data_IF_581877163694
#
_entry.id   IF_581877163694
#
_cell.length_a   1.000
_cell.length_b   1.000
_cell.length_c   1.000
_cell.angle_alpha   90.00
_cell.angle_beta   90.00
_cell.angle_gamma   90.00
#
_symmetry.space_group_name_H-M   'P 1'
#
loop_
_entity.id
_entity.type
_entity.pdbx_description
1 polymer ?
#
# COMPACT_ATOMS: atom_id res chain seq x y z
N UNK A 1 9.13 0.26 13.60
CA UNK A 1 8.05 -0.43 12.76
C UNK A 1 6.89 0.54 13.19
N UNK A 2 7.13 1.87 12.08
CA UNK A 2 6.20 3.29 12.07
C UNK A 2 5.03 3.09 11.51
N UNK A 3 4.60 2.08 10.71
CA UNK A 3 3.49 2.29 9.87
C UNK A 3 2.51 1.57 10.65
N UNK A 4 2.43 0.98 12.23
CA UNK A 4 1.29 0.52 12.64
C UNK A 4 1.29 1.48 13.72
N UNK A 5 1.91 2.74 13.69
CA UNK A 5 0.98 3.60 15.53
C UNK A 5 0.32 4.76 14.46
N UNK A 6 0.77 4.58 13.46
CA UNK A 6 -0.14 6.37 13.05
C UNK A 6 -1.50 6.44 12.84
N UNK A 7 -2.34 5.14 12.46
CA UNK A 7 -3.63 4.98 12.84
C UNK A 7 -4.45 4.80 13.19
N UNK A 8 -4.08 5.20 14.95
CA UNK A 8 -4.96 5.56 15.97
C UNK A 8 -5.69 6.41 16.38
N UNK A 9 -5.48 7.85 15.82
CA UNK A 9 -5.87 9.52 15.36
C UNK A 9 -7.09 9.20 14.55
N UNK A 10 -6.77 8.38 13.53
CA UNK A 10 -7.81 8.56 12.29
C UNK A 10 -9.88 8.06 12.61
N UNK A 11 -9.52 7.07 14.03
CA UNK A 11 -10.56 6.78 14.41
C UNK A 11 -12.30 6.96 14.24
N UNK A 12 -12.00 8.56 14.10
CA UNK A 12 -13.48 9.26 14.19
C UNK A 12 -13.40 9.90 12.92
N UNK A 13 -12.91 9.50 11.66
CA UNK A 13 -13.93 10.15 10.38
C UNK A 13 -14.93 9.00 10.03
N UNK A 14 -15.81 9.57 8.93
CA UNK A 14 -17.05 9.42 8.86
C UNK A 14 -17.03 9.83 7.49
N UNK A 15 -18.15 9.22 6.34
CA UNK A 15 -18.69 9.42 5.15
C UNK A 15 -17.86 9.51 4.41
N UNK A 16 -18.00 10.89 3.40
CA UNK A 16 -16.80 11.46 2.62
C UNK A 16 -15.55 12.22 3.25
N UNK A 17 -15.04 12.20 4.41
CA UNK A 17 -14.33 12.47 5.05
C UNK A 17 -13.03 11.29 5.80
N UNK A 18 -13.51 10.02 5.65
CA UNK A 18 -13.56 8.48 5.50
C UNK A 18 -13.11 7.84 4.25
N UNK A 19 -13.73 8.87 2.81
CA UNK A 19 -13.23 8.40 1.58
C UNK A 19 -12.22 9.49 1.24
N UNK A 20 -12.06 10.63 1.22
CA UNK A 20 -11.10 11.61 1.25
C UNK A 20 -9.59 11.02 1.73
N UNK A 21 -9.75 10.19 3.09
CA UNK A 21 -8.43 10.03 3.16
C UNK A 21 -8.24 8.67 2.78
N UNK A 22 -9.04 7.84 2.93
CA UNK A 22 -8.87 6.81 2.42
C UNK A 22 -7.93 6.79 0.75
N UNK A 23 -8.63 7.93 -0.03
CA UNK A 23 -8.30 8.22 -1.86
C UNK A 23 -7.05 8.56 -1.28
N UNK A 24 -6.58 9.50 -0.67
CA UNK A 24 -5.15 10.33 -0.54
C UNK A 24 -4.19 9.35 0.06
N UNK A 25 -4.52 8.06 0.68
CA UNK A 25 -3.79 6.79 0.99
C UNK A 25 -3.21 5.89 0.19
N UNK A 26 -4.75 5.68 -1.07
CA UNK A 26 -4.31 4.85 -2.61
C UNK A 26 -3.40 6.12 -3.30
N UNK A 27 -3.68 6.74 -3.35
CA UNK A 27 -2.64 7.60 -4.03
C UNK A 27 -1.44 7.63 -3.63
N UNK A 28 -1.30 7.80 -2.61
CA UNK A 28 0.45 8.16 -1.97
C UNK A 28 0.85 6.26 -2.42
N UNK A 29 0.29 5.45 -2.05
CA UNK A 29 0.28 3.92 -2.04
C UNK A 29 1.11 3.80 -3.75
N UNK A 30 0.28 4.68 -4.69
CA UNK A 30 0.22 4.53 -6.36
C UNK A 30 1.45 4.84 -6.15
N UNK A 31 1.56 6.62 -6.18
CA UNK A 31 3.21 7.10 -6.35
C UNK A 31 4.16 6.44 -5.66
N UNK A 32 3.92 5.95 -4.73
CA UNK A 32 5.39 5.70 -4.21
C UNK A 32 5.90 4.35 -4.36
N UNK A 33 4.74 3.21 -5.14
CA UNK A 33 5.42 1.85 -5.35
C UNK A 33 5.28 2.03 -6.91
N UNK A 34 4.77 2.63 -7.62
CA UNK A 34 5.16 2.83 -9.44
C UNK A 34 4.37 1.35 -9.83
N UNK A 35 3.65 0.67 -8.64
CA UNK A 35 2.82 -0.79 -9.55
C UNK A 35 1.88 -0.42 -10.30
N UNK A 36 1.89 -1.24 -11.88
CA UNK A 36 0.54 -0.75 -13.03
C UNK A 36 -0.63 -1.51 -12.14
N UNK A 37 -0.64 -2.12 -11.19
CA UNK A 37 -2.03 -2.67 -11.04
C UNK A 37 -2.14 -1.64 -9.81
N UNK A 38 -1.53 -0.39 -8.95
CA UNK A 38 -2.29 0.77 -8.61
C UNK A 38 -2.70 0.48 -7.38
N UNK A 39 -3.86 0.99 -7.05
CA UNK A 39 -4.23 0.37 -5.68
C UNK A 39 -5.67 -1.18 -5.94
N UNK A 40 -5.56 -1.48 -6.86
CA UNK A 40 -5.83 -3.29 -7.31
C UNK A 40 -5.31 -3.79 -6.29
N UNK A 41 -3.88 -3.55 -5.61
CA UNK A 41 -3.40 -4.89 -4.85
C UNK A 41 -3.94 -4.79 -3.70
N UNK A 42 -4.62 -3.91 -3.04
CA UNK A 42 -5.42 -3.46 -1.90
C UNK A 42 -6.75 -3.93 -2.00
N UNK A 43 -6.93 -3.19 -3.13
CA UNK A 43 -8.76 -3.60 -2.95
C UNK A 43 -9.17 -4.79 -3.55
N UNK A 44 -8.48 -5.04 -4.55
CA UNK A 44 -8.48 -6.20 -4.91
C UNK A 44 -7.61 -7.44 -5.26
N UNK A 45 -6.60 -7.95 -3.92
CA UNK A 45 -6.06 -9.00 -4.50
C UNK A 45 -6.40 -10.17 -4.73
N UNK A 46 -5.54 -10.76 -5.92
CA UNK A 46 -5.46 -11.89 -6.53
C UNK A 46 -5.74 -13.35 -5.90
N UNK A 47 -5.59 -12.97 -4.46
CA UNK A 47 -6.15 -14.14 -3.51
C UNK A 47 -5.82 -13.61 -1.99
N UNK A 48 -6.96 -14.45 -1.16
CA UNK A 48 -7.44 -14.27 0.09
C UNK A 48 -6.21 -13.59 0.82
N UNK A 49 -4.82 -14.38 0.71
CA UNK A 49 -3.66 -14.83 1.20
C UNK A 49 -2.79 -13.31 0.81
N UNK A 50 -3.47 -12.96 -0.45
CA UNK A 50 -2.70 -11.41 -1.13
C UNK A 50 -2.65 -10.33 -0.50
N UNK A 51 -4.38 -10.72 0.57
CA UNK A 51 -4.75 -9.38 1.12
C UNK A 51 -4.17 -9.03 2.55
N UNK A 52 -3.43 -9.84 3.18
CA UNK A 52 -2.29 -9.32 3.95
C UNK A 52 -0.82 -8.45 3.54
N UNK A 53 -0.87 -7.19 4.25
CA UNK A 53 -0.09 -6.53 4.33
C UNK A 53 1.33 -6.96 3.63
N UNK A 54 1.87 -7.74 4.78
CA UNK A 54 3.24 -8.19 4.10
C UNK A 54 3.26 -9.01 2.65
N UNK A 55 2.13 -9.64 2.05
CA UNK A 55 1.91 -10.06 1.04
C UNK A 55 2.17 -9.03 0.08
N UNK A 56 1.77 -7.63 -0.20
CA UNK A 56 1.25 -6.67 -0.64
C UNK A 56 2.71 -6.43 -0.76
N UNK A 57 3.42 -6.01 0.11
CA UNK A 57 4.73 -5.70 -0.01
C UNK A 57 5.89 -6.35 -0.47
N UNK A 58 5.92 -7.72 -0.50
CA UNK A 58 6.31 -9.11 -1.28
C UNK A 58 5.76 -8.55 -2.85
N UNK A 59 4.64 -8.34 -2.71
CA UNK A 59 4.69 -8.04 -4.55
C UNK A 59 5.29 -6.52 -5.28
N UNK A 60 4.93 -5.73 -4.31
CA UNK A 60 5.75 -4.87 -5.00
C UNK A 60 7.01 -4.87 -4.69
N UNK A 61 8.13 -5.54 -3.83
CA UNK A 61 9.43 -5.53 -3.81
C UNK A 61 9.81 -6.69 -4.99
N UNK A 62 9.20 -7.69 -5.53
CA UNK A 62 9.31 -8.72 -6.21
C UNK A 62 9.44 -7.58 -7.41
N UNK A 63 7.95 -7.35 -8.22
CA UNK A 63 7.52 -6.77 -9.21
C UNK A 63 9.29 -5.32 -9.12
N UNK A 64 9.07 -4.68 -8.36
CA UNK A 64 9.99 -3.71 -8.60
C UNK A 64 11.85 -3.89 -8.99
N UNK A 65 11.94 -4.92 -7.98
CA UNK A 65 13.17 -6.23 -8.73
C UNK A 65 13.16 -6.18 -9.95
N UNK A 66 12.31 -6.66 -10.52
CA UNK A 66 11.94 -7.43 -12.05
C UNK A 66 12.40 -6.09 -12.78
N UNK A 67 11.91 -5.11 -12.44
CA UNK A 67 12.33 -3.72 -12.91
C UNK A 67 13.19 -2.87 -12.86
N UNK A 68 14.55 -3.91 -12.28
CA UNK A 68 15.66 -3.06 -12.11
C UNK A 68 15.60 -1.96 -11.38
N UNK A 69 14.29 -1.35 -10.69
CA UNK A 69 14.09 0.02 -9.48
C UNK A 69 14.74 -0.49 -8.36
N UNK A 70 15.14 1.08 -7.57
CA UNK A 70 15.54 0.78 -6.46
C UNK A 70 14.44 0.58 -5.62
N UNK A 71 14.74 -0.93 -4.55
CA UNK A 71 13.51 -0.84 -3.87
C UNK A 71 13.73 0.25 -2.10
N UNK A 72 13.07 -0.29 -1.35
CA UNK A 72 12.19 0.69 0.00
C UNK A 72 13.59 0.99 0.51
N UNK A 73 14.10 2.16 1.67
CA UNK A 73 15.31 1.83 2.29
C UNK A 73 15.25 0.86 3.50
N UNK A 74 16.08 0.26 3.55
CA UNK A 74 16.55 -0.88 4.67
C UNK A 74 16.59 -2.07 3.45
N UNK A 75 16.53 -2.32 2.73
CA UNK A 75 16.05 -3.44 1.62
C UNK A 75 17.36 -3.52 0.83
N UNK A 76 18.55 -4.15 1.81
CA UNK A 76 19.34 -5.22 1.04
C UNK A 76 19.18 -6.23 0.39
#
# INVERSE_FOLDING_TARGET
DEFRTSTRKDKLLDGDELEDYIDRLTEHFTEITGHPAQGDLIFYPESVEAREPENILKIVREWRRSQGLPLFKDSE
#
